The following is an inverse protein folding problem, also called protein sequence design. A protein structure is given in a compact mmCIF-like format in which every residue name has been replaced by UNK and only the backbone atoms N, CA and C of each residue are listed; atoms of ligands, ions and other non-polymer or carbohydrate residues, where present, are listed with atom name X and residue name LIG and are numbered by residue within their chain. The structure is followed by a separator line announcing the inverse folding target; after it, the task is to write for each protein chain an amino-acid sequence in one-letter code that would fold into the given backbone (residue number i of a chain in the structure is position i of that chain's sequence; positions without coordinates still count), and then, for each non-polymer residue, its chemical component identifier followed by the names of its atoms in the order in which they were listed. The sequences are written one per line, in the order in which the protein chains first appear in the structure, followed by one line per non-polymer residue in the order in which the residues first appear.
data_IF_690285447969
#
_entry.id   IF_690285447969
#
_cell.length_a   1.000
_cell.length_b   1.000
_cell.length_c   1.000
_cell.angle_alpha   90.00
_cell.angle_beta   90.00
_cell.angle_gamma   90.00
#
_symmetry.space_group_name_H-M   'P 1'
#
loop_
_entity.id
_entity.type
_entity.pdbx_description
1 polymer ?
#
# COMPACT_ATOMS: atom_id res chain seq x y z
N UNK A 1 -1.07 -8.81 2.28
CA UNK A 1 -1.75 -7.84 1.55
C UNK A 1 -1.54 -6.28 2.90
N UNK A 2 -1.18 -5.28 3.20
CA UNK A 2 -1.24 -4.47 3.91
C UNK A 2 -3.09 -4.68 4.44
N UNK A 3 -3.58 -4.32 5.17
CA UNK A 3 -4.66 -4.58 6.77
C UNK A 3 -5.80 -3.29 5.96
N UNK A 4 -5.14 -2.83 5.05
CA UNK A 4 -6.10 -1.38 4.18
C UNK A 4 -6.45 -2.32 2.76
N UNK A 5 -6.40 -3.24 2.63
CA UNK A 5 -6.90 -3.80 1.39
C UNK A 5 -7.83 -5.13 1.70
N UNK A 6 -7.99 -5.67 3.06
CA UNK A 6 -8.61 -6.61 3.58
C UNK A 6 -10.16 -6.30 4.24
N UNK A 7 -11.04 -5.38 3.31
CA UNK A 7 -12.10 -5.42 3.70
C UNK A 7 -13.47 -5.41 2.57
N UNK A 8 -14.41 -6.70 2.32
CA UNK A 8 -15.50 -6.22 1.82
C UNK A 8 -15.73 -6.63 0.56
N UNK A 9 -15.92 -7.88 -0.06
CA UNK A 9 -17.56 -8.24 0.05
C UNK A 9 -17.80 -9.53 -0.43
N UNK A 10 -18.82 -10.22 0.02
CA UNK A 10 -19.40 -11.51 -0.75
C UNK A 10 -20.72 -11.15 -1.71
N UNK A 11 -20.67 -10.65 -2.95
CA UNK A 11 -21.15 -10.70 -3.90
C UNK A 11 -21.44 -11.33 -5.12
N UNK A 12 -22.17 -12.52 -5.38
CA UNK A 12 -22.36 -12.79 -6.31
C UNK A 12 -23.23 -12.16 -7.77
N UNK A 13 -22.69 -11.33 -9.05
CA UNK A 13 -23.24 -11.59 -10.08
C UNK A 13 -22.60 -10.59 -11.27
N UNK A 14 -22.55 -11.18 -12.41
CA UNK A 14 -22.53 -11.01 -14.14
C UNK A 14 -22.96 -9.81 -14.48
N UNK A 15 -21.88 -9.26 -15.48
CA UNK A 15 -22.67 -8.22 -16.23
C UNK A 15 -21.44 -7.24 -16.72
N UNK A 16 -20.90 -7.51 -18.07
CA UNK A 16 -20.34 -6.03 -18.77
C UNK A 16 -19.23 -7.05 -19.84
N UNK A 17 -19.42 -6.46 -20.84
CA UNK A 17 -18.91 -7.56 -22.25
C UNK A 17 -17.58 -7.40 -22.49
N UNK A 18 -16.52 -8.35 -22.06
CA UNK A 18 -15.05 -8.76 -22.41
C UNK A 18 -15.16 -8.04 -24.06
N UNK A 19 -14.86 -7.22 -24.59
CA UNK A 19 -14.09 -7.30 -25.30
C UNK A 19 -12.48 -7.85 -24.87
N UNK A 20 -11.88 -9.07 -25.60
CA UNK A 20 -11.13 -10.29 -25.14
C UNK A 20 -9.96 -8.55 -25.08
N UNK A 21 -9.42 -9.01 -23.99
CA UNK A 21 -8.08 -8.14 -23.59
C UNK A 21 -6.95 -8.34 -24.80
N UNK A 22 -6.45 -7.53 -25.13
CA UNK A 22 -4.66 -7.92 -26.00
C UNK A 22 -4.27 -7.78 -25.55
N UNK A 23 -3.18 -8.78 -26.00
CA UNK A 23 -2.10 -9.74 -25.72
C UNK A 23 -1.10 -8.75 -24.64
N UNK A 24 -0.44 -9.44 -23.57
CA UNK A 24 0.13 -8.43 -22.50
C UNK A 24 1.64 -8.49 -23.45
N UNK A 25 1.57 -8.96 -24.12
CA UNK A 25 3.02 -8.73 -25.06
C UNK A 25 3.11 -7.00 -25.70
N UNK A 26 1.65 -7.10 -26.55
CA UNK A 26 1.54 -5.80 -27.28
C UNK A 26 1.39 -4.25 -26.11
N UNK A 27 0.41 -4.43 -24.84
CA UNK A 27 -0.09 -3.50 -24.19
C UNK A 27 1.62 -3.15 -23.13
N UNK A 28 2.36 -4.35 -23.20
CA UNK A 28 3.74 -3.72 -22.65
C UNK A 28 4.61 -3.34 -23.55
N UNK A 29 4.72 -3.35 -24.57
CA UNK A 29 5.74 -2.98 -25.53
C UNK A 29 5.55 -1.51 -25.91
N UNK A 30 3.82 -1.21 -26.04
CA UNK A 30 3.47 0.44 -25.98
C UNK A 30 4.24 1.50 -25.33
N UNK A 31 4.29 0.80 -24.25
CA UNK A 31 5.45 2.05 -23.15
C UNK A 31 6.02 2.48 -23.99
N UNK A 32 7.18 1.54 -23.92
CA UNK A 32 8.47 1.95 -24.92
C UNK A 32 8.87 2.43 -26.48
N UNK A 33 9.95 2.79 -26.44
CA UNK A 33 10.07 3.47 -27.90
C UNK A 33 9.56 2.51 -28.92
N UNK A 34 9.70 2.86 -29.92
CA UNK A 34 9.75 1.58 -31.24
C UNK A 34 10.84 0.79 -31.51
N UNK A 35 12.01 1.59 -30.97
CA UNK A 35 13.19 0.62 -31.11
C UNK A 35 13.50 -0.45 -30.16
N UNK A 36 12.78 -0.33 -28.99
CA UNK A 36 12.61 -1.33 -27.77
C UNK A 36 11.66 -2.38 -27.99
N UNK A 37 10.96 -1.98 -28.61
CA UNK A 37 9.64 -2.84 -28.37
C UNK A 37 9.77 -4.26 -28.88
N UNK A 38 10.44 -4.77 -30.13
CA UNK A 38 10.95 -6.04 -30.04
C UNK A 38 11.41 -6.61 -28.71
N UNK A 39 11.98 -5.83 -28.14
CA UNK A 39 12.84 -6.33 -26.84
C UNK A 39 11.97 -6.94 -25.89
N UNK A 40 10.56 -5.61 -25.91
CA UNK A 40 10.02 -5.80 -24.42
C UNK A 40 8.94 -7.13 -24.79
N UNK A 41 8.51 -7.10 -26.33
CA UNK A 41 7.86 -8.06 -26.81
C UNK A 41 8.15 -9.54 -26.24
N UNK A 42 9.31 -9.42 -26.64
CA UNK A 42 10.06 -10.82 -26.24
C UNK A 42 10.30 -11.64 -25.03
N UNK A 43 10.64 -10.64 -24.17
CA UNK A 43 10.38 -10.44 -22.50
C UNK A 43 8.84 -10.99 -22.05
N UNK A 44 8.04 -10.67 -22.37
CA UNK A 44 6.28 -10.26 -22.23
C UNK A 44 5.74 -12.11 -22.97
N UNK A 45 6.55 -13.00 -23.97
CA UNK A 45 6.16 -13.89 -24.64
C UNK A 45 5.38 -14.84 -23.76
N UNK A 46 5.90 -15.19 -22.92
CA UNK A 46 5.52 -16.83 -22.05
C UNK A 46 4.52 -15.72 -21.02
N UNK A 47 4.99 -14.12 -20.64
CA UNK A 47 4.54 -13.85 -19.39
C UNK A 47 2.79 -13.40 -19.86
N UNK A 48 2.14 -13.45 -21.12
CA UNK A 48 0.53 -12.94 -21.75
C UNK A 48 0.21 -14.33 -21.54
N UNK A 49 0.72 -15.41 -21.00
CA UNK A 49 0.13 -16.58 -21.04
C UNK A 49 -0.37 -16.97 -19.27
N UNK A 50 -0.09 -15.78 -18.25
CA UNK A 50 -0.11 -16.32 -17.05
C UNK A 50 -1.12 -15.88 -16.58
N UNK A 51 -1.59 -16.26 -15.22
CA UNK A 51 -3.28 -15.82 -14.54
C UNK A 51 -3.03 -14.53 -14.39
N UNK A 52 -4.57 -13.65 -14.73
CA UNK A 52 -4.59 -12.20 -14.69
C UNK A 52 -3.58 -11.37 -15.50
N UNK A 53 -2.85 -12.24 -16.57
CA UNK A 53 -2.37 -11.37 -17.49
C UNK A 53 -3.36 -10.38 -18.23
N UNK A 54 -4.11 -10.93 -19.03
CA UNK A 54 -5.26 -10.24 -19.59
C UNK A 54 -5.80 -8.74 -18.83
N UNK A 55 -6.36 -9.35 -17.33
CA UNK A 55 -6.03 -7.75 -16.65
C UNK A 55 -5.42 -6.71 -16.21
N UNK A 56 -4.45 -7.07 -16.41
CA UNK A 56 -2.97 -6.61 -16.74
C UNK A 56 -2.77 -6.08 -17.79
N UNK A 57 -3.24 -6.41 -18.66
CA UNK A 57 -2.95 -5.70 -20.19
C UNK A 57 -4.21 -4.92 -20.49
N UNK A 58 -5.03 -4.97 -19.36
CA UNK A 58 -6.69 -4.04 -19.96
C UNK A 58 -5.92 -2.49 -18.94
N UNK A 59 -5.81 -2.84 -17.80
CA UNK A 59 -4.56 -2.04 -16.88
C UNK A 59 -3.82 -0.78 -17.43
N UNK A 60 -3.17 -1.61 -18.18
CA UNK A 60 -2.16 -0.82 -18.86
C UNK A 60 -2.99 -0.09 -19.96
N UNK A 61 -3.66 -0.55 -20.46
CA UNK A 61 -4.09 0.10 -21.66
C UNK A 61 -4.64 1.57 -21.27
N UNK A 62 -5.80 0.93 -20.25
CA UNK A 62 -6.17 2.17 -19.66
C UNK A 62 -5.60 3.20 -19.05
N UNK A 63 -4.11 2.97 -18.22
CA UNK A 63 -3.39 3.84 -17.65
C UNK A 63 -2.78 4.29 -19.07
N UNK A 64 -2.24 3.56 -20.04
CA UNK A 64 -1.70 4.36 -20.70
C UNK A 64 -2.42 5.58 -21.96
N UNK A 65 -3.77 5.29 -22.17
CA UNK A 65 -5.01 6.56 -22.39
C UNK A 65 -4.91 7.55 -21.66
N UNK A 66 -5.44 7.63 -20.46
CA UNK A 66 -5.82 8.26 -19.39
C UNK A 66 -4.10 9.61 -19.21
N UNK A 67 -3.08 8.87 -19.13
CA UNK A 67 -2.03 9.74 -19.66
C UNK A 67 -0.90 9.70 -20.44
N UNK A 68 -1.86 9.92 -21.69
CA UNK A 68 -1.09 10.33 -23.42
C UNK A 68 -0.61 11.42 -23.18
N UNK A 69 -0.60 12.17 -22.68
CA UNK A 69 -0.05 13.31 -22.64
C UNK A 69 1.46 13.95 -22.43
N UNK A 70 1.79 14.58 -23.32
CA UNK A 70 3.61 14.75 -22.59
C UNK A 70 3.86 15.33 -21.57
N UNK A 71 3.02 16.08 -20.35
CA UNK A 71 2.81 16.36 -19.24
C UNK A 71 3.44 15.52 -18.17
N UNK A 72 2.81 14.34 -18.53
CA UNK A 72 3.24 12.97 -17.62
C UNK A 72 3.98 12.41 -17.99
N UNK A 73 4.94 12.72 -18.96
CA UNK A 73 6.52 11.74 -19.42
C UNK A 73 7.20 11.51 -18.32
N UNK A 74 7.54 11.87 -17.23
CA UNK A 74 8.42 11.52 -15.74
C UNK A 74 7.36 9.90 -15.26
N UNK A 75 6.33 10.61 -15.23
CA UNK A 75 4.94 9.32 -14.98
C UNK A 75 5.45 8.01 -15.81
N UNK A 76 5.24 8.18 -17.34
CA UNK A 76 5.38 7.09 -17.93
C UNK A 76 7.20 6.42 -18.00
N UNK A 77 7.65 6.95 -17.43
CA UNK A 77 9.27 6.86 -16.73
C UNK A 77 9.04 5.90 -15.61
N UNK A 78 8.26 5.92 -14.86
CA UNK A 78 8.49 5.20 -13.99
C UNK A 78 7.46 4.02 -14.13
N UNK A 79 6.83 3.92 -15.02
CA UNK A 79 5.93 2.69 -15.56
C UNK A 79 6.63 1.95 -16.32
N UNK A 80 7.35 2.52 -17.98
CA UNK A 80 8.39 1.73 -17.73
C UNK A 80 9.50 0.77 -17.20
N UNK A 81 10.17 1.56 -16.20
CA UNK A 81 10.89 1.27 -15.08
C UNK A 81 9.99 -0.43 -14.72
N UNK A 82 8.73 0.16 -13.98
CA UNK A 82 8.29 -1.54 -13.10
C UNK A 82 7.75 -2.12 -14.26
N UNK A 83 7.56 -1.89 -15.24
CA UNK A 83 7.35 -3.34 -16.28
C UNK A 83 8.63 -4.09 -16.68
N UNK A 84 9.83 -3.01 -16.71
CA UNK A 84 11.41 -4.04 -16.89
C UNK A 84 11.16 -4.66 -15.42
N UNK A 85 11.11 -4.68 -14.02
CA UNK A 85 11.28 -5.35 -12.97
C UNK A 85 10.27 -6.31 -13.01
N UNK A 86 8.87 -6.38 -13.59
CA UNK A 86 8.04 -7.02 -13.08
C UNK A 86 8.29 -7.86 -14.29
N UNK A 87 8.97 -7.95 -15.67
CA UNK A 87 9.27 -9.07 -16.89
C UNK A 87 11.00 -9.76 -15.89
N UNK A 88 11.40 -9.15 -14.87
CA UNK A 88 12.64 -10.11 -14.19
C UNK A 88 11.92 -11.07 -12.91
N UNK A 89 10.92 -10.46 -12.47
CA UNK A 89 10.51 -10.86 -11.16
C UNK A 89 8.93 -11.79 -10.94
N UNK A 90 9.07 -13.15 -11.44
CA UNK A 90 7.77 -13.76 -11.45
C UNK A 90 6.92 -13.50 -9.33
N UNK A 91 7.73 -13.33 -8.66
CA UNK A 91 6.74 -13.02 -7.05
C UNK A 91 5.98 -11.50 -7.45
N UNK A 92 6.88 -10.72 -7.76
CA UNK A 92 6.30 -9.24 -8.08
C UNK A 92 5.70 -9.29 -9.18
N UNK A 93 5.38 -9.87 -10.14
CA UNK A 93 4.74 -9.90 -11.08
C UNK A 93 3.26 -10.59 -11.03
N UNK A 94 3.44 -11.45 -10.13
CA UNK A 94 1.42 -12.10 -9.42
C UNK A 94 1.64 -11.08 -8.70
N UNK A 95 2.42 -10.35 -7.61
CA UNK A 95 1.66 -9.17 -6.83
C UNK A 95 0.81 -8.25 -7.68
N UNK A 96 1.35 -7.64 -8.62
CA UNK A 96 1.20 -6.58 -9.36
C UNK A 96 -0.32 -7.16 -9.99
N UNK A 97 -0.22 -7.97 -11.02
CA UNK A 97 -0.91 -8.51 -11.38
C UNK A 97 -2.53 -8.70 -10.69
N UNK A 98 -2.33 -9.02 -9.07
CA UNK A 98 -3.00 -8.82 -8.22
C UNK A 98 -3.98 -7.51 -7.85
N UNK A 99 -2.91 -6.86 -7.85
CA UNK A 99 -3.55 -5.44 -7.66
C UNK A 99 -4.01 -4.84 -9.24
N UNK A 100 -4.14 -5.18 -10.11
CA UNK A 100 -4.87 -4.85 -11.05
C UNK A 100 -6.04 -5.65 -10.88
N UNK A 101 -6.34 -6.76 -10.82
CA UNK A 101 -7.80 -7.74 -10.15
C UNK A 101 -8.39 -7.01 -9.47
N UNK A 102 -7.52 -6.52 -8.20
CA UNK A 102 -8.30 -5.81 -7.11
C UNK A 102 -9.55 -4.76 -7.77
N UNK A 103 -9.00 -3.88 -8.80
CA UNK A 103 -9.58 -2.66 -9.59
C UNK A 103 -10.51 -2.64 -10.34
N UNK A 104 -10.07 -3.99 -11.18
CA UNK A 104 -11.69 -4.19 -12.33
C UNK A 104 -12.14 -4.75 -11.66
N UNK A 105 -12.24 -5.75 -10.25
CA UNK A 105 -13.42 -6.17 -9.49
C UNK A 105 -14.53 -4.92 -8.56
N UNK A 106 -13.75 -3.60 -8.22
CA UNK A 106 -14.26 -2.56 -7.65
C UNK A 106 -15.37 -2.16 -8.54
N UNK A 107 -15.29 -1.84 -9.76
CA UNK A 107 -15.97 -1.15 -11.12
C UNK A 107 -15.41 0.39 -10.68
N UNK A 108 -14.22 1.02 -10.18
CA UNK A 108 -14.37 1.95 -9.60
C UNK A 108 -13.15 2.88 -10.71
N UNK A 109 -13.64 3.36 -11.44
CA UNK A 109 -12.48 4.38 -12.40
C UNK A 109 -11.06 4.69 -11.88
N UNK A 110 -10.40 4.35 -9.88
CA UNK A 110 -9.50 4.69 -9.74
C UNK A 110 -8.84 3.98 -10.48
N UNK A 111 -7.52 4.45 -11.76
CA UNK A 111 -6.92 3.49 -11.93
C UNK A 111 -5.44 4.23 -11.57
N UNK A 112 -5.52 5.56 -11.13
CA UNK A 112 -4.19 6.18 -10.55
C UNK A 112 -4.28 5.64 -9.26
N UNK A 113 -5.10 5.37 -8.35
CA UNK A 113 -4.89 4.81 -7.02
C UNK A 113 -4.24 3.49 -7.22
N UNK A 114 -4.77 2.83 -8.30
CA UNK A 114 -4.12 1.37 -8.64
C UNK A 114 -2.78 1.33 -8.81
N UNK A 115 -2.49 2.26 -10.11
CA UNK A 115 -0.68 2.24 -9.89
C UNK A 115 -0.21 2.88 -8.68
N UNK A 116 -0.32 3.46 -8.00
CA UNK A 116 0.16 4.10 -6.62
C UNK A 116 0.06 2.94 -5.59
N UNK A 117 -0.91 2.11 -5.23
CA UNK A 117 -1.22 0.55 -4.76
C UNK A 117 0.10 0.24 -5.30
N UNK A 118 0.06 -0.63 -6.44
CA UNK A 118 1.35 -0.98 -7.16
C UNK A 118 2.73 -0.54 -6.86
N UNK A 119 2.78 0.22 -6.72
CA UNK A 119 3.89 1.08 -6.34
C UNK A 119 4.57 0.82 -5.07
N UNK A 120 3.36 0.60 -3.98
CA UNK A 120 3.52 0.53 -2.42
C UNK A 120 3.80 -0.85 -2.70
N UNK A 121 3.15 -1.64 -3.60
CA UNK A 121 3.57 -3.02 -3.34
C UNK A 121 4.49 -3.75 -3.80
N UNK A 122 5.23 -3.24 -4.48
CA UNK A 122 6.69 -3.33 -5.17
C UNK A 122 7.28 -2.95 -3.57
N UNK A 123 7.44 -1.70 -3.32
CA UNK A 123 7.74 -1.26 -1.75
C UNK A 123 8.34 -2.79 -1.21
N UNK A 124 6.68 -3.52 -0.72
CA UNK A 124 6.62 -4.02 0.14
C UNK A 124 7.31 -5.72 -0.14
N UNK A 125 7.01 -5.80 -1.60
CA UNK A 125 7.86 -6.92 -1.75
C UNK A 125 9.26 -6.40 -2.09
N UNK A 126 10.04 -5.32 -2.31
CA UNK A 126 11.57 -5.35 -2.05
C UNK A 126 11.49 -6.16 -0.59
N UNK A 127 10.97 -5.59 0.61
CA UNK A 127 11.71 -5.57 2.32
C UNK A 127 11.05 -7.23 2.23
N UNK A 128 9.87 -7.50 1.59
CA UNK A 128 9.70 -9.29 2.48
C UNK A 128 10.98 -9.91 1.36
N UNK A 129 11.79 -9.93 0.26
CA UNK A 129 12.48 -10.45 -0.88
C UNK A 129 13.86 -10.46 -0.23
N UNK A 130 13.85 -9.03 -0.19
CA UNK A 130 15.79 -8.48 -0.27
C UNK A 130 15.81 -8.01 1.35
N UNK A 131 15.62 -8.50 1.93
CA UNK A 131 15.41 -7.96 3.50
C UNK A 131 16.39 -9.45 4.08
N UNK A 132 17.34 -8.45 4.90
CA UNK A 132 18.06 -9.55 5.84
C UNK A 132 19.09 -8.84 6.43
N UNK A 133 19.55 -9.49 7.70
CA UNK A 133 19.98 -8.83 8.86
C UNK A 133 21.15 -7.25 8.32
N UNK A 134 22.14 -7.88 6.87
CA UNK A 134 22.83 -7.28 6.66
C UNK A 134 22.54 -5.63 5.99
N UNK A 135 21.12 -5.48 5.78
CA UNK A 135 20.04 -3.98 5.06
C UNK A 135 19.01 -3.88 6.18
N UNK A 136 18.49 -4.50 7.22
CA UNK A 136 17.87 -3.96 8.03
C UNK A 136 17.49 -2.38 7.70
N UNK A 137 18.68 -1.27 7.85
CA UNK A 137 18.23 0.19 8.22
C UNK A 137 17.34 0.58 6.54
N UNK A 138 17.85 -0.16 5.79
CA UNK A 138 17.76 0.16 4.32
C UNK A 138 16.00 -0.36 4.05
N UNK A 139 15.47 -1.56 4.92
CA UNK A 139 14.38 -1.84 4.90
C UNK A 139 13.33 -1.29 5.63
N UNK A 140 14.24 -1.18 6.65
CA UNK A 140 13.16 -0.38 7.61
C UNK A 140 13.29 1.21 7.29
N UNK A 141 14.34 1.76 6.42
CA UNK A 141 13.63 3.23 5.92
C UNK A 141 12.63 2.49 4.34
N UNK A 142 12.91 1.77 3.75
CA UNK A 142 11.49 1.70 3.19
C UNK A 142 10.55 1.17 3.66
N UNK A 143 10.05 0.48 4.66
CA UNK A 143 9.26 0.26 5.39
C UNK A 143 8.17 1.63 5.98
N UNK A 144 9.13 2.53 6.28
CA UNK A 144 8.40 3.83 6.52
C UNK A 144 8.26 4.84 5.34
N UNK A 145 8.99 4.53 4.04
CA UNK A 145 8.32 5.18 3.16
C UNK A 145 6.85 4.31 2.75
N UNK A 146 6.70 3.33 2.85
CA UNK A 146 5.47 2.63 2.67
C UNK A 146 4.51 3.06 3.91
N UNK A 147 4.67 3.03 4.79
CA UNK A 147 3.86 4.03 6.12
C UNK A 147 2.93 5.45 5.88
N UNK A 148 4.34 6.09 4.86
CA UNK A 148 4.08 7.37 4.63
C UNK A 148 3.18 7.87 3.11
N UNK A 149 3.41 6.70 2.57
CA UNK A 149 2.66 6.82 1.10
C UNK A 149 1.51 5.88 1.44
N UNK A 150 0.82 5.45 1.96
CA UNK A 150 -0.60 4.84 2.76
C UNK A 150 -0.92 5.70 2.96
N UNK A 151 -0.58 6.84 4.39
CA UNK A 151 -1.26 7.51 4.62
C UNK A 151 -1.34 8.94 3.47
N UNK A 152 -0.84 9.14 2.59
CA UNK A 152 -0.54 10.00 1.53
C UNK A 152 -1.95 9.49 0.83
N UNK A 153 -2.00 8.34 0.42
CA UNK A 153 -2.93 7.54 -0.09
C UNK A 153 -4.44 7.85 0.13
N UNK A 154 -4.60 7.56 1.76
CA UNK A 154 -5.37 8.16 2.41
C UNK A 154 -6.27 9.12 2.18
N UNK A 155 -5.10 10.45 2.59
CA UNK A 155 -5.40 11.34 2.63
C UNK A 155 -6.10 12.04 0.84
N UNK A 156 -5.26 11.78 0.24
CA UNK A 156 -5.26 12.18 -1.23
C UNK A 156 -6.92 11.27 -1.76
N UNK A 157 -7.12 10.33 -1.05
CA UNK A 157 -8.74 9.95 -1.19
C UNK A 157 -9.98 10.57 -1.14
N UNK A 158 -9.13 10.93 0.32
CA UNK A 158 -10.20 11.92 0.79
C UNK A 158 -10.49 13.08 0.02
N UNK A 159 -9.48 13.65 -0.25
CA UNK A 159 -9.58 14.83 -0.92
C UNK A 159 -9.99 14.95 -2.43
N UNK A 160 -10.24 13.72 -3.20
CA UNK A 160 -10.33 13.33 -4.10
C UNK A 160 -11.92 12.86 -4.24
N UNK A 161 -12.62 12.75 -3.24
CA UNK A 161 -14.32 12.37 -2.66
C UNK A 161 -14.68 13.93 -2.94
N UNK A 162 -14.14 14.77 -1.97
CA UNK A 162 -14.44 16.16 -1.48
C UNK A 162 -14.76 16.86 -2.92
N UNK A 163 -13.69 16.71 -3.84
CA UNK A 163 -13.67 17.22 -5.24
C UNK A 163 -15.01 16.65 -6.19
N UNK A 164 -14.80 15.23 -6.28
CA UNK A 164 -15.89 14.94 -6.82
C UNK A 164 -17.18 15.38 -6.72
N UNK A 165 -17.28 15.67 -5.47
CA UNK A 165 -18.60 16.45 -4.40
C UNK A 165 -18.55 18.00 -4.81
N UNK A 166 -17.95 18.30 -5.23
CA UNK A 166 -17.88 20.19 -5.31
C UNK A 166 -17.68 19.65 -7.34
N UNK A 167 -17.24 18.78 -8.11
CA UNK A 167 -16.96 18.88 -8.98
C UNK A 167 -18.15 18.01 -10.11
N UNK A 168 -18.94 18.32 -10.54
CA UNK A 168 -19.86 17.07 -11.57
C UNK A 168 -18.75 15.88 -12.41
N UNK A 169 -17.48 17.31 -12.91
CA UNK A 169 -16.64 16.31 -13.91
C UNK A 169 -15.07 16.44 -13.26
N UNK A 170 -14.73 15.79 -12.10
CA UNK A 170 -12.91 15.92 -12.20
C UNK A 170 -12.78 14.10 -12.58
N UNK A 171 -11.69 14.69 -13.12
CA UNK A 171 -11.48 13.03 -14.02
C UNK A 171 -9.45 13.07 -13.67
N UNK A 172 -9.49 14.50 -12.59
CA UNK A 172 -7.82 14.18 -12.31
C UNK A 172 -7.30 13.63 -11.31
N UNK A 173 -7.80 12.19 -10.74
CA UNK A 173 -7.37 11.87 -9.90
C UNK A 173 -5.52 11.43 -9.30
N UNK A 174 -4.86 11.57 -10.38
CA UNK A 174 -3.70 11.50 -10.43
C UNK A 174 -2.90 12.28 -10.07
N UNK A 175 -3.74 13.64 -10.20
CA UNK A 175 -2.77 14.74 -9.69
C UNK A 175 -2.56 15.37 -8.53
N UNK A 176 -4.04 14.58 -8.54
CA UNK A 176 -4.06 15.23 -6.52
C UNK A 176 -3.30 14.05 -5.51
N UNK A 177 -2.63 12.64 -6.22
CA UNK A 177 -2.06 11.77 -5.50
C UNK A 177 -0.35 12.78 -5.71
N UNK A 178 -0.32 12.51 -6.87
CA UNK A 178 1.32 13.11 -7.42
C UNK A 178 1.53 14.28 -7.11
N UNK A 179 0.30 15.12 -6.67
CA UNK A 179 0.85 16.70 -5.97
C UNK A 179 0.95 15.98 -4.30
N UNK A 180 0.44 15.56 -3.78
CA UNK A 180 1.10 15.53 -2.10
C UNK A 180 2.71 14.69 -2.49
N UNK A 181 2.49 13.72 -3.01
CA UNK A 181 3.74 13.27 -3.00
C UNK A 181 4.74 13.95 -3.30
N UNK A 182 4.73 14.98 -4.89
CA UNK A 182 5.68 15.37 -5.19
C UNK A 182 6.28 16.71 -4.28
N UNK A 183 5.32 17.57 -3.57
CA UNK A 183 5.26 18.74 -2.71
C UNK A 183 5.84 18.23 -1.62
N UNK A 184 5.62 17.01 -1.05
CA UNK A 184 6.29 16.36 0.40
C UNK A 184 7.32 15.22 0.08
N UNK A 185 7.91 15.35 -1.52
CA UNK A 185 8.96 14.41 -1.65
C UNK A 185 9.93 14.77 -0.61
N UNK A 186 10.24 15.76 -0.51
CA UNK A 186 11.71 16.30 0.57
C UNK A 186 11.31 16.17 2.08
N UNK A 187 10.44 16.99 2.02
CA UNK A 187 9.72 16.85 3.85
C UNK A 187 9.55 15.17 4.07
N UNK A 188 9.28 14.56 3.25
CA UNK A 188 8.80 12.86 4.35
C UNK A 188 9.56 12.22 3.92
N UNK A 189 11.34 12.59 2.71
CA UNK A 189 12.17 11.69 2.05
C UNK A 189 11.08 10.41 1.51
N UNK A 190 10.68 10.72 0.26
CA UNK A 190 9.98 9.96 -0.63
C UNK A 190 10.81 9.18 -1.56
N UNK A 191 11.53 8.44 -1.37
CA UNK A 191 12.79 7.91 -2.62
C UNK A 191 11.93 7.55 -3.63
N UNK A 192 10.91 7.26 -4.04
CA UNK A 192 10.79 6.12 -4.40
C UNK A 192 9.04 7.15 -6.09
N UNK A 193 9.44 8.31 -5.07
CA UNK A 193 8.68 9.58 -6.43
C UNK A 193 9.40 10.36 -7.15
N UNK A 194 9.67 10.20 -8.34
CA UNK A 194 10.43 11.07 -9.15
C UNK A 194 9.59 12.49 -9.36
N UNK A 195 10.92 13.67 -8.83
CA UNK A 195 10.14 14.77 -8.87
C UNK A 195 9.35 15.36 -9.90
N UNK A 196 8.42 15.59 -10.20
CA UNK A 196 7.80 16.35 -11.61
C UNK A 196 7.12 17.98 -11.09
N UNK A 197 7.41 18.94 -12.30
CA UNK A 197 6.89 19.98 -11.35
C UNK A 197 5.63 20.62 -11.45
N UNK A 198 4.78 19.57 -12.77
CA UNK A 198 3.76 20.25 -13.56
C UNK A 198 2.69 19.36 -12.38
N UNK A 199 3.01 18.55 -11.80
CA UNK A 199 1.81 18.20 -10.96
C UNK A 199 0.38 19.04 -9.79
N UNK A 200 1.60 20.01 -9.31
CA UNK A 200 0.78 20.39 -8.29
C UNK A 200 -0.04 21.84 -8.81
N UNK A 201 0.16 22.32 -9.65
CA UNK A 201 -0.35 22.98 -10.70
C UNK A 201 -2.15 22.71 -11.38
N UNK A 202 -2.15 21.34 -11.34
CA UNK A 202 -3.36 20.78 -11.58
C UNK A 202 -3.82 20.51 -10.15
N UNK A 203 -3.44 20.14 -9.19
CA UNK A 203 -3.32 18.58 -8.05
C UNK A 203 -4.92 19.56 -7.20
N UNK A 204 -5.64 20.80 -7.16
CA UNK A 204 -6.45 21.27 -6.67
C UNK A 204 -6.05 21.39 -5.11
N UNK A 205 -5.15 21.30 -5.20
CA UNK A 205 -4.16 21.50 -3.42
C UNK A 205 -3.88 22.92 -2.92
N UNK A 206 -4.04 23.22 -1.97
CA UNK A 206 -4.04 24.59 -1.37
C UNK A 206 -2.63 23.92 -0.50
N UNK A 207 -1.71 25.16 -0.50
CA UNK A 207 -0.45 25.25 0.89
C UNK A 207 -0.59 24.93 1.90
N UNK A 208 -1.84 25.11 2.47
CA UNK A 208 -2.06 24.22 4.08
C UNK A 208 -2.39 23.20 3.81
N UNK A 209 -3.57 22.53 3.32
CA UNK A 209 -3.43 21.39 3.20
C UNK A 209 -2.42 20.53 3.36
N UNK A 210 -1.49 21.35 1.94
CA UNK A 210 -0.04 20.09 1.53
C UNK A 210 0.91 20.13 3.39
N UNK A 211 0.54 21.40 3.69
CA UNK A 211 1.17 21.34 5.06
C UNK A 211 0.69 20.77 6.00
N UNK A 212 -0.67 20.70 6.12
CA UNK A 212 -1.32 19.85 7.23
C UNK A 212 -1.02 17.76 6.97
N UNK A 213 -1.23 17.69 5.83
CA UNK A 213 -0.62 16.46 4.94
C UNK A 213 0.58 15.93 5.81
N UNK A 214 1.62 17.03 5.67
CA UNK A 214 2.95 16.63 6.13
C UNK A 214 2.92 16.36 7.70
N UNK A 215 2.17 17.43 8.51
CA UNK A 215 2.27 17.35 10.22
C UNK A 215 1.00 15.82 10.37
N UNK A 216 0.42 15.83 9.86
CA UNK A 216 -0.44 14.63 9.72
C UNK A 216 0.13 13.08 9.70
N UNK A 217 1.07 12.93 8.24
CA UNK A 217 2.41 12.45 8.37
C UNK A 217 2.85 11.89 9.50
N UNK A 218 3.66 13.18 9.72
CA UNK A 218 5.00 12.81 11.11
C UNK A 218 4.75 12.80 12.17
N UNK A 219 3.23 13.50 12.64
CA UNK A 219 3.12 12.98 13.66
C UNK A 219 2.25 11.30 14.12
N UNK A 220 1.48 10.85 12.80
CA UNK A 220 1.12 9.37 12.67
C UNK A 220 2.45 8.23 12.76
N UNK A 221 3.39 8.74 12.33
CA UNK A 221 4.72 8.20 12.27
C UNK A 221 5.40 7.99 13.73
N UNK A 222 5.57 9.35 14.27
CA UNK A 222 6.17 9.12 15.15
C UNK A 222 5.68 8.06 16.16
N UNK A 223 4.26 8.17 16.34
CA UNK A 223 3.04 7.77 17.40
C UNK A 223 2.64 5.79 16.61
N UNK A 224 2.71 5.74 15.62
CA UNK A 224 2.21 4.51 15.54
C UNK A 224 3.03 3.42 14.59
N UNK A 225 4.11 4.20 14.16
CA UNK A 225 5.09 3.29 12.97
C UNK A 225 5.76 1.66 13.74
N UNK A 226 6.06 2.20 14.79
CA UNK A 226 6.05 0.49 15.23
C UNK A 226 5.51 -0.52 15.46
N UNK A 227 4.23 -0.20 15.58
CA UNK A 227 2.74 -1.07 15.99
C UNK A 227 2.43 -1.62 14.34
N UNK A 228 2.61 -0.52 13.51
CA UNK A 228 1.64 -0.97 11.90
C UNK A 228 3.06 -1.56 11.96
N UNK A 229 4.17 -1.38 11.60
CA UNK A 229 5.73 -2.24 11.16
C UNK A 229 5.40 -3.30 11.82
N UNK A 230 5.34 -4.04 13.20
CA UNK A 230 4.90 -4.80 13.55
C UNK A 230 3.70 -6.23 12.88
N UNK A 231 3.01 -5.56 12.34
CA UNK A 231 1.49 -5.80 12.13
C UNK A 231 1.85 -6.24 10.27
N UNK A 232 2.88 -5.56 9.98
CA UNK A 232 2.56 -5.42 8.30
C UNK A 232 3.79 -6.72 7.69
N UNK A 233 2.94 -7.77 6.92
CA UNK A 233 3.13 -8.78 6.68
C UNK A 233 4.91 -9.01 5.85
N UNK A 234 5.32 -7.97 4.73
CA UNK A 234 6.46 -8.43 4.48
C UNK A 234 7.49 -8.01 5.34
N UNK A 235 7.35 -7.12 6.56
CA UNK A 235 8.23 -7.38 7.90
C UNK A 235 7.98 -8.55 8.44
N UNK A 236 7.11 -9.27 8.86
CA UNK A 236 6.75 -10.67 9.65
C UNK A 236 7.28 -11.75 9.06
N UNK A 237 7.61 -11.82 7.62
CA UNK A 237 8.21 -12.56 6.66
C UNK A 237 9.75 -12.78 7.05
N UNK A 238 10.07 -11.23 7.21
CA UNK A 238 11.38 -10.81 7.31
C UNK A 238 11.70 -11.36 9.05
N UNK A 239 10.85 -11.20 9.97
CA UNK A 239 11.18 -11.68 11.10
C UNK A 239 11.21 -12.85 11.18
N UNK A 240 10.23 -13.76 10.85
CA UNK A 240 10.33 -14.87 10.95
C UNK A 240 11.72 -15.64 10.32
N UNK A 241 12.47 -15.39 9.56
CA UNK A 241 13.60 -15.60 8.61
C UNK A 241 14.46 -15.42 9.97
N UNK A 242 14.47 -14.17 10.34
CA UNK A 242 15.55 -13.09 11.31
C UNK A 242 15.71 -13.89 12.77
N UNK A 243 14.62 -14.40 13.36
CA UNK A 243 14.44 -14.79 14.91
C UNK A 243 13.49 -15.77 14.83
N UNK A 244 13.24 -16.93 13.82
CA UNK A 244 12.62 -18.17 14.12
C UNK A 244 11.82 -18.39 15.34
N UNK A 245 12.74 -18.57 16.45
CA UNK A 245 12.41 -19.01 17.68
C UNK A 245 11.48 -17.98 18.56
N UNK A 246 11.42 -16.61 18.70
CA UNK A 246 10.67 -15.69 19.12
C UNK A 246 9.13 -15.77 17.97
N UNK A 247 9.77 -15.81 16.59
CA UNK A 247 8.34 -15.60 15.79
C UNK A 247 7.21 -17.27 15.64
N UNK A 248 8.16 -18.29 15.83
CA UNK A 248 7.45 -19.66 16.40
C UNK A 248 6.67 -19.29 17.86
N UNK A 249 7.06 -18.81 18.85
CA UNK A 249 6.57 -18.50 20.20
C UNK A 249 5.03 -17.51 19.97
N UNK A 250 5.28 -16.64 19.12
CA UNK A 250 4.26 -15.40 19.39
C UNK A 250 3.55 -16.16 18.18
N UNK A 251 3.25 -17.22 16.76
CA UNK A 251 2.41 -17.43 16.25
C UNK A 251 1.95 -18.89 16.78
N UNK A 252 2.85 -19.39 17.73
CA UNK A 252 1.75 -20.47 18.62
C UNK A 252 0.57 -19.69 19.67
N UNK A 253 1.20 -18.64 20.08
CA UNK A 253 0.39 -18.49 20.89
C UNK A 253 -0.99 -17.65 20.37
N UNK A 254 -0.61 -16.73 19.16
CA UNK A 254 -1.59 -16.23 18.69
C UNK A 254 -2.48 -17.55 18.09
N UNK A 255 -2.61 -18.49 17.93
CA UNK A 255 -3.10 -19.89 17.59
C UNK A 255 -3.63 -20.36 18.80
N UNK A 256 -3.18 -20.65 19.67
CA UNK A 256 -3.76 -20.97 21.17
C UNK A 256 -4.84 -19.75 21.92
N UNK A 257 -4.36 -18.61 21.24
CA UNK A 257 -5.10 -17.62 21.64
C UNK A 257 -6.67 -17.50 21.21
N UNK A 258 -6.55 -17.82 19.61
CA UNK A 258 -7.85 -17.89 19.14
C UNK A 258 -9.02 -18.70 19.43
N UNK A 259 -8.52 -19.85 19.96
CA UNK A 259 -9.33 -21.35 20.58
C UNK A 259 -9.38 -20.85 22.11
N UNK A 260 -9.31 -19.85 22.63
CA UNK A 260 -9.35 -19.76 23.81
C UNK A 260 -10.56 -18.97 24.43
N UNK A 261 -10.86 -19.41 25.81
CA UNK A 261 -12.06 -18.71 26.41
C UNK A 261 -11.62 -17.30 26.92
N UNK A 262 -9.99 -16.98 26.99
CA UNK A 262 -10.11 -15.39 26.58
C UNK A 262 -10.59 -14.65 25.79
N UNK A 263 -10.43 -15.42 24.39
CA UNK A 263 -10.76 -14.26 23.40
C UNK A 263 -12.16 -14.53 23.12
N UNK A 264 -12.98 -15.36 23.40
CA UNK A 264 -14.42 -15.03 23.89
C UNK A 264 -14.66 -14.09 25.05
N UNK A 265 -14.51 -13.74 25.94
CA UNK A 265 -14.31 -13.21 27.16
C UNK A 265 -14.02 -11.77 26.51
N UNK A 266 -13.08 -11.66 26.13
CA UNK A 266 -12.38 -10.14 25.72
C UNK A 266 -13.30 -9.47 24.34
N UNK A 267 -14.04 -10.23 23.93
CA UNK A 267 -15.02 -9.98 22.65
C UNK A 267 -16.29 -9.52 23.55
N UNK A 268 -16.89 -10.46 24.85
CA UNK A 268 -17.92 -9.77 25.45
C UNK A 268 -17.83 -8.26 26.02
N UNK A 269 -16.58 -8.52 27.03
CA UNK A 269 -16.32 -7.29 27.36
C UNK A 269 -16.55 -5.95 26.49
N UNK A 270 -15.52 -6.02 24.88
CA UNK A 270 -16.05 -5.10 24.14
C UNK A 270 -17.18 -5.07 23.86
N UNK A 271 -18.21 -5.87 23.34
CA UNK A 271 -19.79 -5.53 23.40
C UNK A 271 -20.59 -5.15 24.71
N UNK A 272 -20.30 -4.97 25.95
CA UNK A 272 -20.74 -4.73 27.00
C UNK A 272 -20.20 -3.03 26.81
N UNK A 273 -19.13 -3.13 26.88
CA UNK A 273 -18.65 -1.43 26.75
C UNK A 273 -19.65 -1.09 25.53
N UNK A 274 -19.64 -1.29 24.40
CA UNK A 274 -20.57 -0.68 23.33
C UNK A 274 -21.73 -0.43 24.04
N UNK A 275 -22.65 -0.79 25.14
CA UNK A 275 -24.36 -1.18 25.39
C UNK A 275 -24.76 -2.08 24.79
N UNK A 276 -23.94 -3.15 23.84
CA UNK A 276 -24.99 -4.22 23.28
C UNK A 276 -25.29 -4.88 24.15
N UNK A 277 -26.62 -5.62 24.09
CA UNK A 277 -27.60 -6.48 24.38
C UNK A 277 -27.12 -7.87 24.06
N UNK A 278 -27.45 -8.63 25.37
CA UNK A 278 -27.15 -10.02 25.30
C UNK A 278 -27.34 -10.65 23.61
N UNK A 279 -28.27 -9.96 22.61
CA UNK A 279 -28.33 -10.33 21.46
C UNK A 279 -27.82 -9.19 20.94
N UNK A 280 -25.86 -9.00 20.29
CA UNK A 280 -25.48 -8.35 19.64
C UNK A 280 -25.93 -9.29 18.44
N UNK A 281 -25.74 -8.33 17.03
CA UNK A 281 -25.76 -8.23 15.89
C UNK A 281 -24.68 -9.34 15.57
N UNK A 282 -24.31 -10.34 14.57
CA UNK A 282 -23.21 -11.35 13.96
C UNK A 282 -22.13 -10.28 13.70
N UNK A 283 -22.59 -9.05 12.96
CA UNK A 283 -21.74 -7.84 12.49
C UNK A 283 -20.85 -7.25 13.42
N UNK A 284 -21.54 -6.66 14.55
CA UNK A 284 -20.78 -5.99 16.14
C UNK A 284 -19.84 -7.57 16.58
N UNK A 285 -20.22 -8.74 17.04
CA UNK A 285 -19.59 -9.69 16.95
C UNK A 285 -18.16 -9.92 16.33
N UNK A 286 -18.55 -9.90 14.82
CA UNK A 286 -17.33 -9.93 14.19
C UNK A 286 -15.85 -8.80 14.05
N UNK A 287 -17.01 -7.43 14.44
CA UNK A 287 -16.22 -6.03 14.79
C UNK A 287 -15.36 -6.26 15.50
N UNK A 288 -16.39 -6.44 16.80
CA UNK A 288 -15.30 -6.79 17.94
C UNK A 288 -14.29 -7.85 18.30
N UNK A 289 -14.97 -9.00 17.38
CA UNK A 289 -13.81 -9.75 17.17
C UNK A 289 -12.19 -9.56 16.62
N UNK A 290 -12.42 -8.71 15.04
CA UNK A 290 -11.38 -7.93 14.59
C UNK A 290 -10.51 -7.13 15.84
N UNK A 291 -10.83 -6.45 16.22
CA UNK A 291 -10.63 -5.61 17.27
C UNK A 291 -9.99 -6.05 18.33
N UNK A 292 -10.54 -7.24 18.90
CA UNK A 292 -9.77 -8.05 20.51
C UNK A 292 -8.40 -8.74 19.57
N UNK A 293 -8.42 -9.20 18.37
CA UNK A 293 -7.38 -9.93 17.51
C UNK A 293 -6.23 -8.86 17.34
N UNK A 294 -6.55 -7.82 16.58
CA UNK A 294 -5.77 -6.60 16.52
C UNK A 294 -4.56 -6.23 17.73
N UNK A 295 -5.50 -6.17 18.70
CA UNK A 295 -5.21 -6.21 19.88
C UNK A 295 -3.79 -7.27 20.58
N UNK A 296 -4.61 -8.55 20.48
CA UNK A 296 -3.60 -9.47 20.89
C UNK A 296 -2.19 -9.39 19.26
N UNK A 297 -2.54 -9.71 18.13
CA UNK A 297 -1.58 -9.16 16.82
C UNK A 297 -0.22 -8.28 17.83
N UNK A 298 -0.91 -7.20 18.17
CA UNK A 298 -0.08 -5.91 18.55
C UNK A 298 0.80 -6.46 20.17
N UNK A 299 0.29 -7.00 21.05
CA UNK A 299 0.97 -7.66 22.42
C UNK A 299 1.83 -8.61 21.87
N UNK A 300 1.68 -9.10 20.99
CA UNK A 300 2.53 -10.59 20.40
C UNK A 300 3.70 -10.10 19.45
N UNK A 301 3.21 -9.43 18.50
CA UNK A 301 4.60 -8.88 17.64
C UNK A 301 5.27 -7.98 17.49
N UNK A 302 4.85 -6.98 18.65
CA UNK A 302 5.48 -5.21 18.47
C UNK A 302 6.94 -5.97 19.63
N UNK A 303 6.85 -7.37 21.14
CA UNK A 303 7.83 -7.49 21.53
C UNK A 303 8.69 -8.36 20.62
N UNK A 304 8.61 -9.36 19.67
CA UNK A 304 8.65 -10.30 18.55
C UNK A 304 9.67 -8.88 17.70
N UNK A 305 9.26 -7.77 17.01
CA UNK A 305 9.78 -7.00 16.21
C UNK A 305 10.94 -6.23 17.36
N UNK A 306 11.00 -5.81 18.47
CA UNK A 306 11.68 -5.10 19.65
C UNK A 306 12.70 -6.35 19.64
N UNK A 307 12.81 -7.11 20.32
CA UNK A 307 13.86 -8.18 20.75
C UNK A 307 14.33 -8.54 19.34
N UNK A 308 13.66 -8.91 18.11
CA UNK A 308 14.87 -8.88 16.96
C UNK A 308 15.59 -7.54 16.74
N UNK A 309 15.26 -6.77 16.99
CA UNK A 309 16.32 -5.47 16.72
C UNK A 309 17.18 -5.10 17.73
N UNK A 310 16.98 -5.01 19.15
CA UNK A 310 17.93 -5.60 20.21
C UNK A 310 19.02 -6.46 20.22
N UNK A 311 18.79 -7.81 19.64
CA UNK A 311 19.75 -8.61 19.58
C UNK A 311 20.43 -8.18 18.60
N UNK A 312 20.01 -7.38 17.57
CA UNK A 312 20.90 -7.09 16.43
C UNK A 312 21.30 -5.59 16.14
N UNK A 313 21.30 -5.33 17.82
CA UNK A 313 21.63 -3.17 17.96
C UNK A 313 21.43 -2.22 17.50
N UNK A 314 19.89 -3.37 16.48
CA UNK A 314 19.50 -1.68 15.71
C UNK A 314 18.33 -1.42 16.06
N UNK A 315 17.68 -1.14 17.50
CA UNK A 315 16.42 -0.12 18.16
C UNK A 315 16.10 1.10 17.68
N UNK A 316 17.30 1.97 17.55
CA UNK A 316 17.34 3.06 17.42
C UNK A 316 15.73 3.24 15.80
N UNK A 317 16.24 2.28 14.93
CA UNK A 317 16.00 2.43 13.31
C UNK A 317 14.28 2.60 13.91
N UNK A 318 14.01 2.13 14.76
CA UNK A 318 12.20 1.72 15.18
C UNK A 318 11.65 2.99 16.10
N UNK A 319 12.52 3.88 16.84
CA UNK A 319 12.16 4.96 17.06
C UNK A 319 11.67 6.49 16.33
N UNK A 320 11.11 7.33 17.08
CA UNK A 320 10.23 8.42 16.75
C UNK A 320 11.51 9.54 15.71
N UNK A 321 11.25 9.47 14.55
CA UNK A 321 12.33 10.79 13.52
C UNK A 321 12.13 11.87 13.61
N UNK A 322 10.60 12.69 13.57
CA UNK A 322 10.54 13.60 13.25
C UNK A 322 10.50 14.71 14.56
N UNK A 323 11.09 15.85 14.68
CA UNK A 323 10.83 16.52 15.62
C UNK A 323 9.57 17.82 15.03
N UNK A 324 8.62 17.60 16.13
CA UNK A 324 7.27 17.96 16.30
C UNK A 324 7.49 19.47 17.19
N UNK A 325 8.47 19.58 17.66
CA UNK A 325 8.48 20.85 18.96
C UNK A 325 8.51 22.28 18.19
N UNK A 326 8.90 22.39 16.52
CA UNK A 326 8.87 23.30 15.84
C UNK A 326 7.60 24.09 15.31
N UNK A 327 6.70 23.16 15.13
CA UNK A 327 5.69 23.05 14.08
C UNK A 327 4.35 24.10 14.89
N UNK A 328 4.39 24.34 16.53
CA UNK A 328 3.76 24.97 16.97
C UNK A 328 3.80 26.16 17.15
N UNK A 329 4.97 26.70 16.52
CA UNK A 329 5.09 28.45 16.65
C UNK A 329 4.57 29.11 15.34
N UNK A 330 3.46 29.16 15.35
CA UNK A 330 2.59 29.63 13.93
C UNK A 330 1.30 29.81 14.32
N UNK A 331 0.60 30.18 15.19
CA UNK A 331 -0.77 30.89 15.33
C UNK A 331 -0.96 31.99 14.92
#
# INVERSE_FOLDING_TARGET
MPPSLTSLNNSPYEGGAAGAARPLTDSAADWFPAVQQRDIRERFREITHETNAGIFSEFLDRLRNRYADSKYETFRHQVMHCLIRLAASPGLREKLFMCALETTARCDDRISLSWNNMRIAEMAYTVEQLGTEQNLGKMISLAREVFRMELLTEIASQKIIQIRHAHEHFDEDLEVLLGYQTELQHALHLTQVVPDMYFFTCSYLTAEEVKAAKTQVQTAENQRFLEWLSLWEPWQAMLKRLNPAAWGAAESEKNAFTVSEEFQSRIHAKLKTRGSSEFASDEAIQKAGLEVMKEKLRELFMPCTLSTLEAKAQLSLVEPVWDLSGDQAGV
#
